data_IF_904391533584
#
_entry.id   IF_904391533584
#
_cell.length_a   1.000
_cell.length_b   1.000
_cell.length_c   1.000
_cell.angle_alpha   90.00
_cell.angle_beta   90.00
_cell.angle_gamma   90.00
#
_symmetry.space_group_name_H-M   'P 1'
#
loop_
_entity.id
_entity.type
_entity.pdbx_description
1 polymer ?
#
# COMPACT_ATOMS: atom_id res chain seq x y z
N UNK A 1 18.15 -13.41 -8.17
CA UNK A 1 17.05 -12.49 -8.51
C UNK A 1 16.24 -12.28 -7.77
N UNK A 2 15.65 -10.82 -7.80
CA UNK A 2 14.79 -10.45 -6.80
C UNK A 2 13.50 -10.57 -7.12
N UNK A 3 12.81 -10.97 -6.12
CA UNK A 3 10.86 -11.10 -6.37
C UNK A 3 10.24 -9.56 -5.99
N UNK A 4 9.39 -9.30 -6.60
CA UNK A 4 8.54 -8.27 -5.77
C UNK A 4 7.63 -9.15 -5.90
N UNK A 5 6.81 -8.43 -4.98
CA UNK A 5 5.41 -9.46 -4.56
C UNK A 5 4.75 -8.78 -4.53
N UNK A 6 3.56 -8.27 -4.88
CA UNK A 6 2.48 -6.74 -5.43
C UNK A 6 1.17 -7.38 -5.55
N UNK A 7 0.80 -8.88 -5.30
CA UNK A 7 -0.68 -9.62 -5.68
C UNK A 7 -1.43 -9.29 -5.17
N UNK A 8 -1.67 -8.15 -3.87
CA UNK A 8 -2.89 -7.44 -3.41
C UNK A 8 -2.80 -6.19 -3.73
N UNK A 9 -1.78 -6.14 -5.29
CA UNK A 9 -2.30 -4.00 -5.22
C UNK A 9 -2.75 -3.98 -6.62
N UNK A 10 -4.11 -3.63 -6.45
CA UNK A 10 -4.51 -3.16 -7.97
C UNK A 10 -5.36 -2.04 -8.37
N UNK A 11 -4.99 -1.16 -7.42
CA UNK A 11 -5.46 -0.18 -7.21
C UNK A 11 -5.34 0.88 -6.40
N UNK A 12 -5.96 2.52 -6.61
CA UNK A 12 -5.40 3.28 -5.41
C UNK A 12 -3.98 3.91 -5.75
N UNK A 13 -3.81 4.74 -4.45
CA UNK A 13 -2.48 4.86 -3.66
C UNK A 13 -1.23 3.65 -3.87
N UNK A 14 -1.73 2.51 -3.61
CA UNK A 14 -0.75 1.50 -3.59
C UNK A 14 -0.41 0.74 -4.82
N UNK A 15 -1.35 1.24 -6.02
CA UNK A 15 -1.11 1.20 -7.36
C UNK A 15 0.21 2.15 -7.96
N UNK A 16 -0.11 3.32 -7.66
CA UNK A 16 0.58 3.96 -8.16
C UNK A 16 2.12 4.43 -7.36
N UNK A 17 2.29 3.37 -6.22
CA UNK A 17 3.63 3.46 -5.27
C UNK A 17 3.98 2.11 -6.39
N UNK A 18 3.10 0.96 -6.95
CA UNK A 18 3.80 -0.26 -7.37
C UNK A 18 4.22 0.44 -8.91
N UNK A 19 3.59 1.07 -9.47
CA UNK A 19 4.04 1.88 -11.16
C UNK A 19 5.01 2.55 -11.09
N UNK A 20 5.20 3.41 -9.77
CA UNK A 20 6.42 3.94 -9.49
C UNK A 20 7.81 2.98 -9.27
N UNK A 21 7.81 2.59 -8.51
CA UNK A 21 8.73 0.71 -8.17
C UNK A 21 9.07 0.71 -9.42
N UNK A 22 8.04 -0.02 -9.63
CA UNK A 22 8.49 -0.97 -11.65
C UNK A 22 8.97 0.28 -12.46
N UNK A 23 8.41 1.46 -12.55
CA UNK A 23 9.70 1.93 -13.24
C UNK A 23 11.08 2.50 -12.72
N UNK A 24 11.42 2.62 -11.33
CA UNK A 24 12.60 2.86 -11.01
C UNK A 24 13.50 1.75 -11.35
N UNK A 25 12.96 0.13 -10.73
CA UNK A 25 13.50 -1.07 -11.10
C UNK A 25 13.93 -1.34 -12.19
N UNK A 26 12.91 -0.97 -13.23
CA UNK A 26 13.01 -1.50 -14.80
C UNK A 26 14.46 -0.57 -15.34
N UNK A 27 14.73 0.67 -14.59
CA UNK A 27 16.27 1.24 -15.05
C UNK A 27 17.42 0.49 -14.69
N UNK A 28 17.08 -0.32 -13.96
CA UNK A 28 18.54 -0.47 -13.26
C UNK A 28 18.71 -2.15 -13.94
N UNK A 29 19.95 -2.63 -13.85
CA UNK A 29 20.14 -3.72 -14.70
C UNK A 29 20.15 -5.15 -13.56
N UNK A 30 19.43 -5.01 -12.68
CA UNK A 30 19.11 -6.16 -11.62
C UNK A 30 18.15 -7.21 -12.06
N UNK A 31 18.46 -8.32 -12.32
CA UNK A 31 17.48 -9.50 -12.77
C UNK A 31 15.97 -9.39 -11.79
N UNK A 32 15.16 -9.09 -12.23
CA UNK A 32 13.81 -8.90 -10.81
C UNK A 32 12.71 -9.56 -11.71
N UNK A 33 12.11 -10.51 -10.61
CA UNK A 33 10.78 -11.46 -10.76
C UNK A 33 9.42 -10.65 -10.18
N UNK A 34 8.60 -10.47 -11.11
CA UNK A 34 7.04 -9.21 -10.64
C UNK A 34 6.05 -10.46 -10.35
N UNK A 35 6.16 -10.87 -9.16
CA UNK A 35 4.45 -11.54 -9.15
C UNK A 35 3.18 -10.32 -8.83
N UNK A 36 2.21 -10.03 -9.57
CA UNK A 36 1.74 -9.00 -10.19
C UNK A 36 -0.06 -9.19 -10.10
N UNK A 37 -1.16 -8.87 -9.56
CA UNK A 37 -2.55 -8.83 -9.30
C UNK A 37 -2.69 -9.07 -10.88
N UNK A 38 -3.70 -10.09 -11.61
CA UNK A 38 -4.10 -10.55 -12.58
C UNK A 38 -5.19 -9.24 -13.05
N UNK A 39 -5.39 -8.51 -12.32
CA UNK A 39 -6.54 -7.39 -12.71
C UNK A 39 -6.15 -6.10 -12.97
N UNK A 40 -4.32 -6.09 -13.06
CA UNK A 40 -3.68 -4.88 -13.60
C UNK A 40 -2.79 -5.28 -14.43
N UNK A 41 -3.11 -6.72 -15.28
CA UNK A 41 -2.14 -6.93 -16.19
C UNK A 41 -2.28 -6.23 -17.67
N UNK A 42 -3.26 -5.37 -17.72
CA UNK A 42 -3.99 -4.38 -19.28
C UNK A 42 -3.52 -3.09 -18.53
N UNK A 43 -3.04 -2.69 -17.32
CA UNK A 43 -2.67 -1.26 -17.23
C UNK A 43 -1.47 -1.67 -16.06
N UNK A 44 -0.01 -1.56 -16.18
CA UNK A 44 0.80 -2.08 -16.09
C UNK A 44 2.22 -1.28 -17.05
N UNK A 45 3.01 -0.95 -16.57
CA UNK A 45 3.90 -0.29 -17.71
C UNK A 45 4.92 -1.55 -18.73
N UNK A 46 5.42 -1.16 -19.59
CA UNK A 46 5.84 -2.73 -20.36
C UNK A 46 7.77 -2.61 -19.33
N UNK A 47 7.35 -3.91 -19.05
CA UNK A 47 8.46 -4.74 -18.31
C UNK A 47 9.44 -5.10 -19.38
N UNK A 48 10.76 -4.77 -18.92
CA UNK A 48 11.75 -5.81 -19.93
C UNK A 48 12.14 -6.99 -20.08
N UNK A 49 12.05 -7.38 -21.04
CA UNK A 49 12.33 -8.82 -21.57
C UNK A 49 13.38 -9.85 -20.56
N UNK A 50 14.41 -9.25 -20.30
CA UNK A 50 15.38 -9.73 -18.81
C UNK A 50 14.81 -9.78 -17.89
N UNK A 51 13.54 -9.83 -17.38
CA UNK A 51 12.54 -9.63 -16.04
C UNK A 51 11.36 -10.74 -16.49
N UNK A 52 11.17 -10.95 -15.44
CA UNK A 52 9.89 -12.33 -15.39
C UNK A 52 8.73 -11.33 -14.63
N UNK A 53 7.59 -12.02 -15.38
CA UNK A 53 6.06 -11.58 -14.62
C UNK A 53 5.30 -12.41 -14.38
N UNK A 54 4.78 -12.74 -13.54
CA UNK A 54 3.72 -13.78 -13.11
C UNK A 54 2.68 -13.13 -12.96
N UNK A 55 0.91 -13.32 -13.39
CA UNK A 55 0.11 -12.58 -13.30
C UNK A 55 -0.78 -14.12 -12.54
N UNK A 56 -1.18 -13.30 -11.41
CA UNK A 56 -2.21 -14.18 -10.22
C UNK A 56 -3.28 -13.67 -9.76
N UNK A 57 -4.47 -14.03 -9.47
CA UNK A 57 -5.67 -13.69 -9.40
C UNK A 57 -5.22 -13.12 -7.69
N UNK A 58 -6.08 -12.80 -6.83
CA UNK A 58 -5.60 -12.36 -5.89
C UNK A 58 -5.95 -13.49 -4.41
N UNK A 59 -5.16 -14.18 -4.65
CA UNK A 59 -5.63 -15.86 -3.57
C UNK A 59 -4.67 -16.22 -3.08
N UNK A 60 -4.55 -16.55 -1.68
CA UNK A 60 -3.80 -16.63 -0.54
C UNK A 60 -3.29 -18.28 -1.02
N UNK A 61 -4.33 -19.14 -1.27
CA UNK A 61 -3.28 -20.15 -1.72
C UNK A 61 -2.51 -20.34 -2.94
N UNK A 62 -2.93 -19.63 -4.05
CA UNK A 62 -2.37 -19.49 -4.93
C UNK A 62 -1.09 -18.82 -4.76
N UNK A 63 -0.75 -17.97 -3.66
CA UNK A 63 0.18 -17.15 -3.37
C UNK A 63 1.11 -18.32 -2.94
N UNK A 64 0.43 -18.83 -1.43
CA UNK A 64 0.89 -20.22 -1.03
C UNK A 64 2.04 -21.11 -2.07
N UNK A 65 1.09 -21.44 -3.00
CA UNK A 65 1.59 -22.56 -4.28
C UNK A 65 2.90 -21.87 -4.83
N UNK A 66 2.80 -20.95 -5.46
CA UNK A 66 3.84 -20.14 -5.84
C UNK A 66 5.28 -19.95 -5.11
N UNK A 67 5.29 -19.36 -3.57
CA UNK A 67 6.21 -19.79 -2.57
C UNK A 67 6.87 -21.22 -2.76
N UNK A 68 5.84 -21.86 -2.37
CA UNK A 68 6.29 -23.21 -1.96
C UNK A 68 7.12 -24.32 -3.33
N UNK A 69 6.74 -23.57 -4.83
CA UNK A 69 7.37 -23.92 -6.23
C UNK A 69 8.81 -23.32 -6.20
N UNK A 70 8.63 -22.03 -5.50
CA UNK A 70 9.54 -20.83 -6.18
C UNK A 70 10.73 -20.39 -4.82
N UNK A 71 10.42 -20.99 -3.48
CA UNK A 71 11.12 -20.48 -2.53
C UNK A 71 12.46 -20.58 -2.81
N UNK A 72 13.68 -21.62 -3.27
CA UNK A 72 14.99 -21.30 -4.22
C UNK A 72 14.97 -20.29 -4.99
N UNK A 73 14.75 -19.71 -5.58
CA UNK A 73 14.74 -19.22 -7.27
C UNK A 73 15.38 -17.61 -6.78
N UNK A 74 14.72 -17.27 -5.15
CA UNK A 74 15.26 -15.77 -4.67
C UNK A 74 16.52 -15.37 -3.95
N UNK A 75 17.06 -14.28 -3.72
CA UNK A 75 17.91 -13.87 -3.24
C UNK A 75 17.42 -13.02 -2.11
N UNK A 76 16.77 -11.80 -2.93
CA UNK A 76 15.60 -10.78 -2.05
C UNK A 76 14.37 -11.04 -2.24
N UNK A 77 13.33 -11.07 -1.53
CA UNK A 77 11.91 -10.68 -1.75
C UNK A 77 11.44 -9.81 -1.17
N UNK A 78 10.81 -8.60 -1.91
CA UNK A 78 10.28 -7.50 -1.31
C UNK A 78 8.63 -7.67 -1.72
N UNK A 79 7.86 -7.83 -0.28
CA UNK A 79 6.18 -8.45 -0.31
C UNK A 79 6.15 -6.57 -0.44
N UNK A 80 5.32 -6.10 -1.46
CA UNK A 80 4.71 -5.15 -1.73
C UNK A 80 3.57 -4.64 -0.93
N UNK A 81 2.65 -6.00 -0.85
CA UNK A 81 1.17 -5.91 -0.39
C UNK A 81 1.28 -6.02 0.94
N UNK A 82 1.76 -5.49 2.17
CA UNK A 82 1.40 -5.50 3.44
C UNK A 82 1.39 -6.24 3.95
N UNK A 83 1.89 -7.85 3.36
CA UNK A 83 1.80 -8.59 3.91
C UNK A 83 3.19 -9.81 3.37
N UNK A 84 3.97 -10.26 4.69
CA UNK A 84 5.05 -11.21 4.30
C UNK A 84 4.63 -12.73 3.48
N UNK A 85 5.55 -13.12 3.18
CA UNK A 85 5.38 -14.69 2.46
C UNK A 85 4.46 -15.20 3.61
N UNK A 86 4.09 -16.18 2.77
CA UNK A 86 3.16 -17.33 3.54
C UNK A 86 3.93 -18.53 4.15
N UNK A 87 5.09 -18.63 3.79
CA UNK A 87 5.95 -19.92 4.40
C UNK A 87 7.17 -18.68 4.62
N UNK A 88 7.90 -19.07 5.61
CA UNK A 88 9.58 -18.47 5.87
C UNK A 88 10.41 -19.10 4.63
N UNK A 89 11.08 -17.64 4.23
CA UNK A 89 12.03 -18.49 3.06
C UNK A 89 13.50 -18.18 3.39
N UNK A 90 14.57 -18.59 2.58
CA UNK A 90 15.88 -18.54 2.85
C UNK A 90 16.51 -17.05 2.31
N UNK A 91 15.35 -16.57 1.40
CA UNK A 91 15.95 -15.40 0.86
C UNK A 91 15.81 -14.16 2.10
N UNK A 92 16.44 -13.32 2.06
CA UNK A 92 15.80 -11.83 2.64
C UNK A 92 14.71 -11.22 2.18
N UNK A 93 13.88 -10.92 3.29
CA UNK A 93 12.48 -10.78 3.00
C UNK A 93 12.29 -9.48 3.64
N UNK A 94 12.06 -8.18 2.88
CA UNK A 94 11.26 -7.29 3.29
C UNK A 94 9.88 -7.22 3.16
N UNK A 95 9.16 -6.36 3.55
CA UNK A 95 7.68 -6.12 3.95
C UNK A 95 7.43 -4.64 3.71
N UNK A 96 7.11 -4.63 2.48
CA UNK A 96 6.52 -2.65 2.78
C UNK A 96 4.79 -3.04 3.09
N UNK A 97 5.35 -1.78 4.47
CA UNK A 97 3.32 -2.03 4.83
C UNK A 97 3.03 -0.42 5.31
N UNK A 98 1.89 0.08 4.36
CA UNK A 98 1.06 1.22 3.82
C UNK A 98 0.02 1.35 4.64
N UNK A 99 -1.20 0.49 4.86
CA UNK A 99 -2.39 0.30 5.21
C UNK A 99 -2.54 0.35 6.74
N UNK A 100 -3.02 1.45 6.98
CA UNK A 100 -3.16 2.23 8.58
C UNK A 100 -4.26 1.06 9.20
N UNK A 101 -5.39 0.27 8.19
CA UNK A 101 -6.08 -0.27 8.52
C UNK A 101 -5.88 -1.54 9.53
N UNK A 102 -4.51 -1.72 8.67
CA UNK A 102 -4.19 -3.20 9.79
C UNK A 102 -3.66 -2.41 11.04
N UNK A 103 -3.58 -1.53 11.60
CA UNK A 103 -2.89 -0.49 12.74
C UNK A 103 -4.29 -0.20 13.42
N UNK A 104 -5.06 0.51 13.16
CA UNK A 104 -6.58 0.64 13.76
C UNK A 104 -7.60 0.39 12.68
N UNK A 105 -8.42 -0.23 13.62
CA UNK A 105 -9.90 -0.39 12.71
C UNK A 105 -10.88 0.74 13.02
N UNK A 106 -11.08 1.32 11.98
CA UNK A 106 -11.62 2.73 12.03
C UNK A 106 -13.39 1.88 12.13
N UNK A 107 -13.44 3.24 12.95
CA UNK A 107 -15.20 2.79 13.37
C UNK A 107 -16.41 2.84 12.77
N UNK A 108 -16.13 3.72 12.03
CA UNK A 108 -17.02 3.64 10.80
C UNK A 108 -17.45 2.57 9.87
N UNK A 109 -16.66 1.56 9.51
CA UNK A 109 -17.07 0.63 8.78
C UNK A 109 -17.95 0.07 9.48
N UNK A 110 -18.30 -1.01 8.56
CA UNK A 110 -19.51 -1.80 8.69
C UNK A 110 -18.84 -2.95 10.01
N UNK A 111 -19.71 -3.76 10.48
CA UNK A 111 -19.59 -5.15 11.12
C UNK A 111 -18.61 -5.96 10.74
N UNK A 112 -19.73 -6.49 9.01
CA UNK A 112 -18.64 -7.01 8.34
C UNK A 112 -17.34 -6.78 7.66
N UNK A 113 -16.92 -5.51 7.70
CA UNK A 113 -15.60 -5.15 7.17
C UNK A 113 -14.80 -4.96 8.52
N UNK A 114 -15.86 -4.71 9.49
CA UNK A 114 -14.50 -5.03 10.92
C UNK A 114 -13.77 -6.09 11.03
N UNK A 115 -14.97 -7.34 10.64
CA UNK A 115 -14.55 -8.55 11.06
C UNK A 115 -13.42 -9.11 10.16
N UNK A 116 -13.33 -8.28 8.60
CA UNK A 116 -12.75 -9.01 7.36
C UNK A 116 -11.24 -8.29 8.29
N UNK A 117 -11.07 -7.06 8.61
CA UNK A 117 -9.85 -6.52 9.08
C UNK A 117 -9.64 -7.19 10.24
N UNK A 118 -10.16 -7.41 11.20
CA UNK A 118 -9.73 -8.14 12.30
C UNK A 118 -9.14 -9.54 12.21
N UNK A 119 -9.87 -10.43 10.97
CA UNK A 119 -9.05 -11.46 10.38
C UNK A 119 -7.80 -11.36 9.65
N UNK A 120 -8.03 -10.20 8.83
CA UNK A 120 -6.61 -9.86 8.12
C UNK A 120 -5.25 -9.05 9.10
N UNK A 121 -5.58 -9.04 10.66
CA UNK A 121 -4.37 -8.45 11.47
C UNK A 121 -4.19 -9.80 11.98
N UNK A 122 -4.75 -10.71 11.94
CA UNK A 122 -5.15 -12.09 12.78
C UNK A 122 -3.88 -13.00 12.29
N UNK A 123 -3.93 -12.86 10.57
CA UNK A 123 -3.48 -13.21 9.46
C UNK A 123 -2.26 -12.91 9.59
N UNK A 124 -1.90 -11.35 9.00
CA UNK A 124 -0.43 -10.41 9.77
C UNK A 124 0.09 -10.62 11.16
N UNK A 125 -0.07 -10.81 11.79
CA UNK A 125 0.07 -10.95 13.27
C UNK A 125 0.97 -12.67 13.45
N UNK A 126 0.33 -13.90 12.39
CA UNK A 126 1.19 -14.99 12.44
C UNK A 126 1.83 -15.31 11.35
N UNK A 127 1.76 -14.39 10.28
CA UNK A 127 3.02 -14.13 9.21
C UNK A 127 4.31 -13.22 9.39
N UNK A 128 4.02 -12.39 10.53
CA UNK A 128 5.65 -11.23 10.81
C UNK A 128 6.81 -12.15 10.73
N UNK A 129 6.63 -13.56 11.79
CA UNK A 129 7.50 -13.87 11.50
C UNK A 129 8.50 -14.09 10.23
N UNK A 130 8.33 -14.26 8.95
CA UNK A 130 8.25 -14.68 8.11
C UNK A 130 8.84 -13.73 6.80
N UNK A 131 9.21 -12.29 7.59
CA UNK A 131 9.76 -11.01 7.30
C UNK A 131 11.41 -10.93 8.05
N UNK A 132 12.17 -10.43 7.28
CA UNK A 132 13.36 -10.31 7.93
C UNK A 132 13.47 -8.27 8.34
N UNK A 133 12.37 -7.56 7.88
CA UNK A 133 12.52 -6.48 7.53
C UNK A 133 11.26 -5.89 7.53
N UNK A 134 11.03 -4.93 8.33
CA UNK A 134 10.05 -3.88 7.42
C UNK A 134 10.19 -2.74 6.96
N UNK A 135 9.58 -2.57 5.88
CA UNK A 135 9.46 -0.67 5.46
C UNK A 135 8.35 0.03 5.73
N UNK A 136 8.57 1.37 5.63
CA UNK A 136 7.23 1.86 6.45
C UNK A 136 7.67 3.76 5.85
N UNK A 137 6.62 3.83 5.83
CA UNK A 137 6.99 5.81 5.19
C UNK A 137 6.95 6.56 6.42
N UNK A 138 6.86 6.09 7.70
CA UNK A 138 6.33 7.29 8.44
C UNK A 138 6.67 6.38 10.02
N UNK A 139 7.54 7.17 11.14
CA UNK A 139 7.43 6.78 12.25
C UNK A 139 6.09 6.58 12.97
N UNK A 140 4.65 7.63 11.89
CA UNK A 140 3.80 7.10 12.77
C UNK A 140 3.13 5.39 12.76
N UNK A 141 4.14 5.24 11.46
CA UNK A 141 3.61 3.30 10.62
C UNK A 141 4.03 2.39 11.39
N UNK A 142 5.42 3.21 11.91
CA UNK A 142 6.90 2.66 12.34
C UNK A 142 6.22 1.81 14.15
N UNK A 143 5.75 3.44 14.78
CA UNK A 143 5.37 3.02 16.11
C UNK A 143 4.22 2.35 16.18
N UNK A 144 3.37 2.28 15.53
CA UNK A 144 1.95 1.45 15.15
C UNK A 144 2.35 -0.13 14.67
N UNK A 145 3.77 -0.43 14.26
CA UNK A 145 3.67 -2.21 13.91
C UNK A 145 4.60 -2.24 15.53
N UNK A 146 5.66 -1.38 16.23
CA UNK A 146 5.95 -1.66 17.32
C UNK A 146 4.90 -2.12 18.58
N UNK A 147 4.14 -1.07 18.47
CA UNK A 147 2.90 -0.86 19.32
C UNK A 147 1.71 -2.64 19.65
N UNK A 148 1.34 -2.78 18.43
CA UNK A 148 -0.16 -3.75 17.71
C UNK A 148 0.98 -4.91 17.48
N UNK A 149 1.84 -5.06 16.73
CA UNK A 149 2.44 -6.10 16.89
C UNK A 149 3.79 -6.81 17.62
N UNK A 150 4.37 -6.07 18.26
CA UNK A 150 5.56 -6.57 19.32
C UNK A 150 6.46 -6.38 17.93
N UNK A 151 7.17 -5.85 16.72
CA UNK A 151 7.78 -6.06 16.23
C UNK A 151 8.70 -4.96 16.46
N UNK A 152 10.02 -5.46 16.90
CA UNK A 152 11.43 -4.65 17.38
C UNK A 152 11.70 -3.82 16.31
N UNK A 153 12.22 -2.54 17.25
CA UNK A 153 11.86 -1.30 16.27
C UNK A 153 13.31 -1.57 15.22
N UNK A 154 14.49 -1.92 14.91
CA UNK A 154 15.53 -2.50 14.31
C UNK A 154 15.00 -3.17 13.50
N UNK A 155 14.44 -3.99 13.20
CA UNK A 155 13.62 -3.87 12.35
C UNK A 155 12.75 -3.64 11.31
N UNK A 156 12.78 -2.27 11.59
CA UNK A 156 11.58 -1.51 10.88
C UNK A 156 12.59 0.02 10.63
N UNK A 157 12.53 -0.20 9.12
CA UNK A 157 13.18 1.13 8.19
C UNK A 157 12.28 1.84 8.10
N UNK A 158 12.39 3.12 8.42
CA UNK A 158 11.52 4.30 7.52
C UNK A 158 12.51 4.33 6.43
N UNK A 159 11.41 4.30 5.25
CA UNK A 159 11.72 4.72 3.64
C UNK A 159 10.90 5.72 3.64
N UNK A 160 10.52 6.93 3.39
CA UNK A 160 9.66 7.34 2.76
C UNK A 160 9.71 7.06 1.36
N UNK A 161 9.05 6.81 0.24
CA UNK A 161 8.78 6.19 -0.91
C UNK A 161 7.36 7.25 -1.68
N UNK A 162 7.32 7.87 -2.84
CA UNK A 162 7.00 8.04 -3.42
C UNK A 162 7.29 8.40 -4.70
N UNK A 163 6.42 8.92 -6.03
CA UNK A 163 7.02 9.38 -7.07
C UNK A 163 7.42 10.83 -6.84
N UNK A 164 8.44 11.64 -7.45
CA UNK A 164 8.62 13.04 -7.18
C UNK A 164 7.66 14.04 -7.57
N UNK A 165 7.60 14.67 -6.83
CA UNK A 165 6.43 15.69 -7.54
C UNK A 165 7.49 16.69 -8.18
N UNK A 166 6.54 17.18 -9.50
CA UNK A 166 7.07 18.21 -10.71
C UNK A 166 7.24 19.14 -9.75
N UNK A 167 7.82 20.04 -9.93
CA UNK A 167 7.49 21.20 -9.29
C UNK A 167 6.26 22.26 -9.83
N UNK A 168 6.05 22.66 -8.76
CA UNK A 168 4.09 23.02 -8.70
C UNK A 168 4.28 24.46 -9.70
N UNK A 169 3.88 24.45 -10.64
CA UNK A 169 3.77 25.50 -11.30
C UNK A 169 2.71 26.43 -10.32
N UNK A 170 3.17 27.85 -10.34
CA UNK A 170 2.95 28.52 -9.49
C UNK A 170 1.47 28.77 -9.81
N UNK A 171 0.34 27.76 -8.71
CA UNK A 171 -0.77 28.05 -9.22
C UNK A 171 -1.75 29.21 -8.43
N UNK A 172 -1.95 30.00 -9.05
CA UNK A 172 -2.63 31.33 -8.33
C UNK A 172 -4.23 30.44 -7.75
N UNK A 173 -3.49 30.72 -5.86
CA UNK A 173 -4.49 30.07 -5.21
C UNK A 173 -5.21 31.27 -4.97
N UNK A 174 -6.92 30.65 -4.89
CA UNK A 174 -7.85 31.16 -4.85
C UNK A 174 -9.07 31.07 -3.18
N UNK A 175 -8.61 32.49 -2.81
CA UNK A 175 -9.48 32.06 -1.32
C UNK A 175 -10.46 32.17 -1.15
N UNK A 176 -10.73 31.63 0.23
CA UNK A 176 -11.75 30.36 0.62
C UNK A 176 -12.11 29.36 -0.17
N UNK A 177 -11.39 28.74 -1.16
CA UNK A 177 -11.63 27.80 -1.59
C UNK A 177 -10.69 26.53 -0.62
N UNK A 178 -11.08 25.41 -1.00
CA UNK A 178 -10.83 24.26 -0.23
C UNK A 178 -11.20 22.92 -1.27
N UNK A 179 -10.25 22.20 -1.18
CA UNK A 179 -9.94 20.68 -2.15
C UNK A 179 -9.88 19.44 -1.22
N UNK A 180 -10.42 18.41 -1.59
CA UNK A 180 -10.32 17.36 -0.70
C UNK A 180 -10.35 16.21 -1.66
N UNK A 181 -9.23 15.71 -2.17
CA UNK A 181 -8.90 14.52 -3.11
C UNK A 181 -8.76 13.64 -1.84
N UNK A 182 -9.88 12.63 -2.07
CA UNK A 182 -10.44 11.51 -2.20
C UNK A 182 -10.82 10.64 -2.77
N UNK A 183 -10.97 9.22 -2.93
CA UNK A 183 -12.22 8.52 -3.13
C UNK A 183 -13.36 8.30 -2.49
N UNK A 184 -14.46 8.19 -2.71
CA UNK A 184 -15.75 8.02 -1.96
C UNK A 184 -15.68 6.87 -0.50
N UNK A 185 -14.30 5.82 -0.16
CA UNK A 185 -14.54 5.56 0.99
C UNK A 185 -14.77 5.94 2.48
N UNK A 186 -15.64 5.09 2.73
CA UNK A 186 -16.19 5.66 4.11
C UNK A 186 -15.59 6.14 5.17
N UNK A 187 -13.99 5.57 5.52
CA UNK A 187 -13.23 5.86 6.31
C UNK A 187 -12.42 7.73 6.13
N UNK A 188 -13.24 7.96 4.86
CA UNK A 188 -12.10 9.07 4.13
C UNK A 188 -13.61 10.17 4.66
N UNK A 189 -14.37 10.14 5.45
CA UNK A 189 -15.33 10.50 6.44
C UNK A 189 -15.60 12.14 5.48
N UNK A 190 -16.10 12.18 4.14
CA UNK A 190 -16.82 12.99 3.33
C UNK A 190 -18.24 13.35 3.98
N UNK A 191 -19.08 12.83 4.66
CA UNK A 191 -20.01 13.37 5.11
C UNK A 191 -19.83 14.42 6.42
N UNK A 192 -18.78 14.11 7.66
CA UNK A 192 -18.22 14.86 8.64
C UNK A 192 -17.63 16.34 7.72
N UNK A 193 -17.05 15.92 6.49
CA UNK A 193 -16.69 17.46 5.63
C UNK A 193 -17.48 18.39 5.41
N UNK A 194 -18.57 17.88 4.79
CA UNK A 194 -19.80 18.29 4.24
C UNK A 194 -20.54 18.97 5.74
N UNK A 195 -20.97 18.92 6.34
CA UNK A 195 -21.24 18.95 7.58
C UNK A 195 -20.51 20.15 7.77
N UNK A 196 -19.46 20.06 8.50
CA UNK A 196 -18.53 20.87 8.65
C UNK A 196 -18.12 21.96 7.68
N UNK A 197 -18.22 22.05 6.43
CA UNK A 197 -18.16 23.16 5.42
C UNK A 197 -19.53 23.38 5.62
N UNK A 198 -20.56 23.00 5.80
CA UNK A 198 -21.94 23.99 6.20
C UNK A 198 -22.04 25.00 7.01
N UNK A 199 -21.91 24.06 8.13
CA UNK A 199 -21.61 25.39 9.33
C UNK A 199 -20.56 25.99 8.93
N UNK A 200 -19.23 26.14 8.45
CA UNK A 200 -18.58 27.00 8.19
C UNK A 200 -19.27 28.03 7.04
N UNK A 201 -19.82 27.47 6.14
CA UNK A 201 -20.62 28.46 5.63
C UNK A 201 -21.83 29.43 5.72
N UNK A 202 -22.64 28.41 6.50
CA UNK A 202 -23.61 29.13 7.29
C UNK A 202 -23.06 30.48 8.49
N UNK A 203 -22.01 30.23 9.17
CA UNK A 203 -21.50 31.32 9.58
C UNK A 203 -20.79 32.58 8.59
N UNK A 204 -20.42 31.87 7.53
CA UNK A 204 -19.66 33.22 7.15
C UNK A 204 -19.56 33.74 5.60
N UNK A 205 -20.65 33.32 5.38
CA UNK A 205 -21.08 33.13 3.72
C UNK A 205 -20.14 33.56 3.11
N UNK A 206 -19.67 32.32 3.00
CA UNK A 206 -18.04 32.39 1.99
C UNK A 206 -17.55 31.00 2.01
N UNK A 207 -16.98 30.95 0.62
CA UNK A 207 -16.43 29.27 0.44
C UNK A 207 -16.93 28.23 -0.61
N UNK A 208 -15.78 27.85 -0.77
CA UNK A 208 -15.76 26.63 -2.10
C UNK A 208 -15.26 25.45 -1.79
N UNK A 209 -16.25 24.23 -1.44
CA UNK A 209 -15.51 23.62 -0.86
C UNK A 209 -15.46 22.40 -2.52
N UNK A 210 -14.33 21.96 -2.85
CA UNK A 210 -14.27 20.76 -4.05
C UNK A 210 -13.78 19.42 -4.12
N UNK A 211 -14.54 18.39 -4.30
CA UNK A 211 -14.73 17.00 -3.50
C UNK A 211 -14.15 16.15 -4.92
N UNK A 212 -13.02 15.52 -4.14
CA UNK A 212 -13.17 14.68 -5.67
C UNK A 212 -13.91 13.29 -5.53
N UNK A 213 -14.82 12.69 -5.92
CA UNK A 213 -15.10 11.38 -5.40
C UNK A 213 -15.53 10.51 -6.74
N UNK A 214 -14.46 9.11 -6.44
CA UNK A 214 -14.34 8.41 -7.54
C UNK A 214 -14.82 7.01 -7.27
#
# INVERSE_FOLDING_TARGET
MILVDALYINSGGGKVLLDYLIQELEKTDKKIYYLLDNRIKNNIQQIKDTNKVLYLPASFNKRHLFYKENKNLFSTVLCFGNLPPNIRLKAKVYTYFHQLLFLKIAGDLSAKQKVLYWLKTKILNHLKKNTDYWLVQSSLVKNGLVKKYGIASDKILELPFYPPFDNPVSSQKFPNSYLYVSNANPHKNHGRLIEAFSKFYEKHNKGVLTLTVS
#
